data_IF_106797123477
#
_entry.id   IF_106797123477
#
_cell.length_a   1.000
_cell.length_b   1.000
_cell.length_c   1.000
_cell.angle_alpha   90.00
_cell.angle_beta   90.00
_cell.angle_gamma   90.00
#
_symmetry.space_group_name_H-M   'P 1'
#
loop_
_entity.id
_entity.type
_entity.pdbx_description
1 polymer ?
#
# COMPACT_ATOMS: atom_id res chain seq x y z
N UNK A 1 22.62 9.80 26.05
CA UNK A 1 21.81 8.74 25.90
C UNK A 1 20.34 9.56 24.98
N UNK A 2 19.96 11.22 24.59
CA UNK A 2 19.13 11.81 24.35
C UNK A 2 19.83 11.52 22.71
N UNK A 3 20.96 11.42 22.39
CA UNK A 3 21.86 10.98 21.02
C UNK A 3 21.21 9.52 20.09
N UNK A 4 21.33 8.71 20.86
CA UNK A 4 20.69 7.58 20.49
C UNK A 4 19.76 7.35 19.53
N UNK A 5 18.80 8.00 20.96
CA UNK A 5 17.05 8.26 19.94
C UNK A 5 17.03 9.00 18.84
N UNK A 6 17.64 9.90 18.76
CA UNK A 6 17.53 10.90 17.52
C UNK A 6 18.23 10.09 16.37
N UNK A 7 19.51 8.87 16.69
CA UNK A 7 20.13 8.37 15.19
C UNK A 7 18.74 7.43 15.43
N UNK A 8 18.58 6.82 16.17
CA UNK A 8 17.20 5.69 15.66
C UNK A 8 16.20 6.31 15.20
N UNK A 9 15.64 6.89 15.06
CA UNK A 9 14.47 8.09 14.64
C UNK A 9 14.61 8.51 13.37
N UNK A 10 16.24 8.99 13.20
CA UNK A 10 16.49 8.80 11.62
C UNK A 10 16.46 7.94 10.87
N UNK A 11 17.54 6.77 11.22
CA UNK A 11 17.30 5.65 10.39
C UNK A 11 16.03 4.81 10.21
N UNK A 12 14.79 5.27 11.01
CA UNK A 12 13.84 4.43 10.85
C UNK A 12 13.13 5.37 9.95
N UNK A 13 12.97 6.81 9.71
CA UNK A 13 12.37 7.71 8.84
C UNK A 13 13.08 7.29 7.95
N UNK A 14 14.56 6.94 7.47
CA UNK A 14 14.94 6.62 6.25
C UNK A 14 14.43 5.27 5.47
N UNK A 15 14.66 4.34 6.57
CA UNK A 15 14.01 3.01 6.65
C UNK A 15 12.87 3.18 5.66
N UNK A 16 12.01 3.64 6.63
CA UNK A 16 10.59 3.97 6.35
C UNK A 16 10.31 4.80 5.11
N UNK A 17 10.93 5.60 4.71
CA UNK A 17 10.75 6.18 3.09
C UNK A 17 11.15 5.02 1.66
N UNK A 18 12.47 4.58 2.22
CA UNK A 18 12.98 4.09 1.11
C UNK A 18 12.17 2.66 1.04
N UNK A 19 11.93 1.74 2.47
CA UNK A 19 11.17 0.58 2.53
C UNK A 19 9.79 0.73 2.06
N UNK A 20 9.48 1.68 2.26
CA UNK A 20 7.60 1.51 1.82
C UNK A 20 7.56 2.33 0.37
N UNK A 21 8.69 3.12 -0.22
CA UNK A 21 8.62 3.30 -1.41
C UNK A 21 9.14 2.03 -2.53
N UNK A 22 9.91 1.35 -1.70
CA UNK A 22 10.15 0.19 -2.62
C UNK A 22 8.91 -1.29 -2.36
N UNK A 23 8.59 -1.15 -1.21
CA UNK A 23 7.68 -2.33 -0.92
C UNK A 23 6.50 -2.05 -2.38
N UNK A 24 6.12 -0.41 -2.31
CA UNK A 24 4.88 -0.06 -3.24
C UNK A 24 5.14 -0.57 -4.65
N UNK A 25 6.37 0.32 -5.29
CA UNK A 25 7.05 -0.09 -6.98
C UNK A 25 6.94 -1.69 -6.87
N UNK A 26 7.23 -2.11 -6.20
CA UNK A 26 7.35 -4.06 -6.78
C UNK A 26 5.84 -4.63 -6.66
N UNK A 27 5.22 -4.00 -5.11
CA UNK A 27 3.69 -4.68 -5.32
C UNK A 27 2.69 -4.25 -6.05
N UNK A 28 3.15 -3.21 -6.88
CA UNK A 28 2.43 -2.35 -8.31
C UNK A 28 2.77 -2.94 -9.21
N UNK A 29 3.63 -3.60 -9.03
CA UNK A 29 4.69 -4.13 -10.76
C UNK A 29 4.23 -5.47 -10.66
N UNK A 30 4.14 -6.05 -9.22
CA UNK A 30 3.80 -7.44 -9.14
C UNK A 30 2.40 -8.11 -9.50
N UNK A 31 1.53 -7.14 -9.03
CA UNK A 31 0.14 -6.78 -9.53
C UNK A 31 -0.52 -6.18 -10.73
N UNK A 32 0.11 -5.69 -11.36
CA UNK A 32 -0.14 -5.29 -12.82
C UNK A 32 0.22 -6.70 -13.58
N UNK A 33 1.73 -7.28 -13.54
CA UNK A 33 1.89 -8.54 -14.14
C UNK A 33 0.78 -9.55 -13.67
N UNK A 34 0.47 -9.52 -12.79
CA UNK A 34 -0.58 -10.50 -12.64
C UNK A 34 -2.38 -9.76 -13.15
N UNK A 35 -2.58 -9.06 -13.30
CA UNK A 35 -3.60 -8.57 -14.04
C UNK A 35 -3.28 -8.76 -15.31
N UNK A 36 -2.59 -8.39 -16.10
CA UNK A 36 -2.09 -8.96 -17.15
C UNK A 36 -2.21 -10.30 -17.82
N UNK A 37 -1.87 -11.28 -16.53
CA UNK A 37 -1.97 -12.76 -17.05
C UNK A 37 -3.38 -13.23 -16.89
N UNK A 38 -4.08 -12.69 -15.87
CA UNK A 38 -5.57 -12.66 -15.56
C UNK A 38 -6.55 -12.01 -17.01
N UNK A 39 -6.06 -11.16 -17.10
CA UNK A 39 -7.10 -10.63 -17.95
C UNK A 39 -7.39 -10.99 -19.56
N UNK A 40 -6.23 -12.42 -19.87
CA UNK A 40 -6.21 -12.78 -21.38
C UNK A 40 -7.55 -13.62 -20.95
N UNK A 41 -8.16 -13.71 -22.31
CA UNK A 41 -9.53 -14.35 -22.40
C UNK A 41 -9.70 -15.86 -22.20
N UNK A 42 -8.38 -16.68 -21.96
CA UNK A 42 -8.52 -18.50 -21.94
C UNK A 42 -8.09 -18.46 -20.64
N UNK A 43 -8.07 -17.42 -19.76
CA UNK A 43 -8.11 -17.44 -18.29
C UNK A 43 -8.88 -16.66 -17.57
N UNK A 44 -9.83 -16.24 -18.13
CA UNK A 44 -11.13 -15.67 -17.91
C UNK A 44 -12.59 -16.77 -17.66
N UNK A 45 -12.42 -17.98 -18.50
CA UNK A 45 -13.35 -18.75 -17.73
C UNK A 45 -13.49 -20.05 -16.82
N UNK A 46 -12.82 -19.49 -16.09
CA UNK A 46 -12.24 -20.12 -14.63
C UNK A 46 -12.61 -19.12 -13.59
N UNK A 47 -13.04 -19.44 -12.91
CA UNK A 47 -14.11 -18.62 -11.75
C UNK A 47 -12.81 -18.36 -10.75
N UNK A 48 -11.72 -19.27 -10.89
CA UNK A 48 -10.88 -19.06 -9.91
C UNK A 48 -10.16 -17.97 -10.52
N UNK A 49 -9.44 -17.65 -11.49
CA UNK A 49 -8.90 -16.53 -12.03
C UNK A 49 -9.21 -15.68 -12.15
N UNK A 50 -10.80 -15.22 -12.33
CA UNK A 50 -12.02 -14.16 -11.67
C UNK A 50 -11.37 -13.60 -10.43
N UNK A 51 -11.41 -14.54 -9.68
CA UNK A 51 -11.62 -13.62 -7.96
C UNK A 51 -10.18 -13.61 -7.76
N UNK A 52 -8.99 -14.34 -7.84
CA UNK A 52 -7.60 -13.45 -7.80
C UNK A 52 -7.07 -12.50 -8.84
N UNK A 53 -8.21 -12.21 -10.15
CA UNK A 53 -7.96 -11.01 -10.51
C UNK A 53 -8.49 -9.72 -9.48
N UNK A 54 -9.92 -9.91 -9.35
CA UNK A 54 -10.30 -9.06 -8.04
C UNK A 54 -9.89 -9.07 -6.92
N UNK A 55 -9.20 -10.17 -6.29
CA UNK A 55 -8.15 -9.93 -5.16
C UNK A 55 -7.09 -8.48 -5.39
N UNK A 56 -6.60 -9.15 -6.40
CA UNK A 56 -5.42 -8.34 -6.96
C UNK A 56 -5.60 -7.21 -7.53
N UNK A 57 -6.79 -6.83 -8.02
CA UNK A 57 -6.91 -5.14 -8.35
C UNK A 57 -7.44 -4.52 -6.59
N UNK A 58 -7.80 -5.08 -5.46
CA UNK A 58 -8.23 -5.13 -4.39
C UNK A 58 -7.11 -4.69 -3.41
N UNK A 59 -5.66 -5.68 -4.04
CA UNK A 59 -4.85 -5.32 -3.63
C UNK A 59 -3.70 -4.29 -3.88
N UNK A 60 -3.65 -3.50 -5.35
CA UNK A 60 -3.34 -2.71 -5.39
C UNK A 60 -3.80 -1.42 -4.68
N UNK A 61 -5.64 -1.39 -4.63
CA UNK A 61 -5.89 0.02 -4.29
C UNK A 61 -5.54 -0.30 -2.91
N UNK A 62 -5.63 -1.54 -1.61
CA UNK A 62 -5.07 -1.21 -0.50
C UNK A 62 -3.64 -0.76 -0.21
N UNK A 63 -2.73 -1.63 -1.24
CA UNK A 63 -1.31 -1.05 -0.97
C UNK A 63 -1.28 0.53 -1.38
N UNK A 64 -1.78 1.32 -2.63
CA UNK A 64 -1.56 2.52 -3.10
C UNK A 64 -2.15 3.59 -1.87
N UNK A 65 -3.30 3.09 -1.46
CA UNK A 65 -4.34 3.85 -0.45
C UNK A 65 -3.74 3.90 1.18
N UNK A 66 -3.03 2.71 1.80
CA UNK A 66 -2.45 2.06 2.74
C UNK A 66 -1.04 3.13 2.77
N UNK A 67 -0.17 3.40 1.97
CA UNK A 67 1.43 3.72 2.04
C UNK A 67 1.46 4.84 1.41
N UNK A 68 0.66 5.70 0.56
CA UNK A 68 0.88 6.59 0.07
C UNK A 68 0.81 7.91 1.15
N UNK A 69 -0.51 7.44 1.59
CA UNK A 69 -0.95 8.67 3.42
C UNK A 69 0.74 8.32 4.18
N UNK A 70 1.21 7.28 4.31
CA UNK A 70 2.58 7.06 5.19
C UNK A 70 3.69 7.90 5.03
N UNK A 71 3.97 7.59 3.76
CA UNK A 71 5.05 8.61 3.04
C UNK A 71 5.05 10.32 3.10
N UNK A 72 3.28 10.40 2.36
CA UNK A 72 3.13 11.82 2.29
C UNK A 72 3.02 12.62 4.05
N UNK A 73 2.90 11.88 4.61
CA UNK A 73 3.03 12.17 6.29
C UNK A 73 4.43 12.43 6.97
N UNK A 74 5.13 11.33 5.86
CA UNK A 74 6.50 11.88 6.89
C UNK A 74 6.84 12.77 6.30
N UNK A 75 6.33 13.62 4.79
CA UNK A 75 7.20 14.88 4.31
C UNK A 75 6.17 16.32 4.78
N UNK A 76 4.89 15.86 4.62
CA UNK A 76 4.55 17.00 5.55
C UNK A 76 3.64 16.31 7.22
N UNK A 77 4.10 17.20 7.90
CA UNK A 77 4.00 16.91 9.61
C UNK A 77 2.39 17.52 9.45
N UNK A 78 1.54 17.10 9.11
CA UNK A 78 -0.39 17.18 9.48
C UNK A 78 -0.54 15.52 10.01
N UNK A 79 -0.86 15.60 11.29
CA UNK A 79 -1.05 14.50 11.80
C UNK A 79 -2.94 14.57 11.65
N UNK A 80 -3.24 14.88 11.46
CA UNK A 80 -4.63 15.08 11.36
C UNK A 80 -5.59 14.66 10.01
N UNK A 81 -4.92 14.72 8.66
CA UNK A 81 -5.25 14.78 7.44
C UNK A 81 -4.75 13.35 7.06
N UNK A 82 -3.94 12.39 7.94
CA UNK A 82 -2.85 10.84 8.16
C UNK A 82 -4.47 10.09 8.99
N UNK A 83 -4.63 10.80 9.69
CA UNK A 83 -5.52 9.88 10.89
C UNK A 83 -7.18 9.36 10.03
N UNK A 84 -7.55 10.90 9.71
CA UNK A 84 -8.88 10.65 9.11
C UNK A 84 -8.93 10.00 8.07
N UNK A 85 -8.11 9.79 7.27
CA UNK A 85 -7.55 8.97 5.68
C UNK A 85 -7.93 7.44 6.38
N UNK A 86 -6.76 7.28 6.97
CA UNK A 86 -6.52 5.84 7.84
C UNK A 86 -7.93 5.40 8.78
N UNK A 87 -8.73 6.44 9.20
CA UNK A 87 -9.85 5.54 9.90
C UNK A 87 -11.10 5.68 9.23
N UNK A 88 -11.07 6.59 7.98
CA UNK A 88 -12.60 6.67 6.47
C UNK A 88 -12.37 5.06 5.86
N UNK A 89 -10.58 4.43 5.47
CA UNK A 89 -10.25 3.91 4.68
C UNK A 89 -10.75 2.37 5.71
N UNK A 90 -10.55 2.19 7.07
CA UNK A 90 -10.89 1.10 8.08
C UNK A 90 -12.20 1.34 8.25
N UNK A 91 -13.12 2.57 8.33
CA UNK A 91 -14.28 2.36 8.61
C UNK A 91 -15.10 1.81 7.10
N UNK A 92 -14.35 2.33 6.21
CA UNK A 92 -15.17 1.47 4.57
C UNK A 92 -14.86 -0.68 4.73
N UNK A 93 -13.70 -0.14 4.99
CA UNK A 93 -13.21 -1.78 4.71
C UNK A 93 -13.91 -2.82 5.57
N UNK A 94 -14.41 -2.09 7.04
CA UNK A 94 -15.03 -2.97 8.30
C UNK A 94 -16.36 -2.98 8.43
N UNK A 95 -16.98 -1.91 7.53
CA UNK A 95 -18.66 -1.70 7.34
C UNK A 95 -19.28 -2.25 6.12
N UNK A 96 -18.29 -2.60 4.78
CA UNK A 96 -18.72 -3.24 4.18
C UNK A 96 -18.15 -4.59 4.23
#
# INVERSE_FOLDING_TARGET
MATSLAYLASVQKMLTRYGMSTYVAFGNIGNLLAIAVFIQPEQRRNACSLYLLTMTVFNICCLNVGIIPIIYTLDYYDITTATLLVFQMQFYFRHV
#
